data_IF_098848270927
#
_entry.id   IF_098848270927
#
_cell.length_a   1.000
_cell.length_b   1.000
_cell.length_c   1.000
_cell.angle_alpha   90.00
_cell.angle_beta   90.00
_cell.angle_gamma   90.00
#
_symmetry.space_group_name_H-M   'P 1'
#
loop_
_entity.id
_entity.type
_entity.pdbx_description
1 polymer ?
#
# COMPACT_ATOMS: atom_id res chain seq x y z
N UNK A 1 9.74 -59.84 -6.89
CA UNK A 1 9.17 -58.51 -7.49
C UNK A 1 9.79 -57.43 -8.65
N UNK A 2 9.14 -57.39 -9.71
CA UNK A 2 9.68 -56.41 -10.78
C UNK A 2 9.93 -55.07 -10.19
N UNK A 3 11.29 -54.46 -10.30
CA UNK A 3 11.30 -53.11 -9.79
C UNK A 3 11.73 -52.29 -11.44
N UNK A 4 10.72 -51.64 -11.55
CA UNK A 4 10.36 -50.68 -12.55
C UNK A 4 10.49 -49.68 -12.77
N UNK A 5 12.44 -49.26 -13.03
CA UNK A 5 13.39 -48.20 -13.60
C UNK A 5 12.94 -47.14 -14.15
N UNK A 6 12.38 -46.01 -13.93
CA UNK A 6 12.04 -44.92 -14.54
C UNK A 6 13.22 -43.74 -14.65
N UNK A 7 14.17 -43.44 -16.11
CA UNK A 7 14.81 -42.54 -16.51
C UNK A 7 14.47 -41.61 -16.86
N UNK A 8 14.41 -40.37 -16.72
CA UNK A 8 14.14 -38.87 -17.09
C UNK A 8 15.12 -38.64 -18.11
N UNK A 9 15.34 -38.18 -18.88
CA UNK A 9 16.29 -37.00 -19.55
C UNK A 9 16.69 -35.45 -18.73
N UNK A 10 17.80 -35.04 -18.76
CA UNK A 10 17.41 -34.03 -18.00
C UNK A 10 17.06 -32.87 -18.93
N UNK A 11 17.22 -32.81 -20.27
CA UNK A 11 16.46 -31.90 -20.98
C UNK A 11 14.81 -31.67 -20.83
N UNK A 12 13.92 -33.18 -20.88
CA UNK A 12 13.04 -33.04 -20.58
C UNK A 12 12.69 -32.68 -19.18
N UNK A 13 13.05 -32.74 -17.95
CA UNK A 13 13.03 -32.27 -17.03
C UNK A 13 12.99 -30.68 -16.64
N UNK A 14 14.26 -30.23 -17.60
CA UNK A 14 14.14 -28.80 -17.37
C UNK A 14 12.73 -28.13 -18.26
N UNK A 15 12.75 -28.68 -19.42
CA UNK A 15 11.04 -28.24 -20.39
C UNK A 15 10.45 -28.54 -19.40
N UNK A 16 10.08 -29.90 -18.46
CA UNK A 16 8.59 -29.58 -17.43
C UNK A 16 8.59 -28.85 -16.56
N UNK A 17 10.01 -28.12 -15.84
CA UNK A 17 10.35 -27.22 -14.83
C UNK A 17 10.13 -25.76 -15.33
N UNK A 18 10.10 -25.65 -16.54
CA UNK A 18 10.16 -23.91 -17.49
C UNK A 18 8.48 -23.93 -17.66
N UNK A 19 8.06 -24.91 -18.36
CA UNK A 19 6.36 -25.44 -18.31
C UNK A 19 5.80 -24.88 -17.34
N UNK A 20 5.86 -25.64 -16.19
CA UNK A 20 5.50 -25.43 -14.85
C UNK A 20 5.52 -23.46 -14.13
N UNK A 21 7.00 -23.73 -14.29
CA UNK A 21 7.23 -22.35 -13.97
C UNK A 21 6.26 -20.57 -14.62
N UNK A 22 6.20 -21.19 -16.34
CA UNK A 22 5.46 -20.22 -16.90
C UNK A 22 3.53 -20.14 -16.58
N UNK A 23 3.36 -21.48 -16.08
CA UNK A 23 2.06 -21.80 -15.95
C UNK A 23 1.53 -20.86 -14.71
N UNK A 24 2.70 -21.08 -13.52
CA UNK A 24 2.62 -20.29 -12.35
C UNK A 24 2.55 -18.73 -12.81
N UNK A 25 3.55 -18.45 -13.29
CA UNK A 25 3.63 -16.87 -13.57
C UNK A 25 2.62 -16.30 -14.16
N UNK A 26 2.24 -17.06 -15.40
CA UNK A 26 0.36 -16.52 -15.74
C UNK A 26 -0.72 -16.88 -14.83
N UNK A 27 -0.11 -17.52 -13.91
CA UNK A 27 -1.80 -17.57 -13.00
C UNK A 27 -1.59 -16.72 -11.57
N UNK A 28 -0.34 -16.27 -11.63
CA UNK A 28 -0.37 -14.99 -11.00
C UNK A 28 -0.21 -13.96 -11.44
N UNK A 29 -0.64 -13.65 -12.60
CA UNK A 29 -1.20 -12.24 -12.82
C UNK A 29 -2.17 -11.30 -12.12
N UNK A 30 -1.83 -10.21 -11.18
CA UNK A 30 -2.38 -9.57 -10.50
C UNK A 30 -3.69 -8.74 -10.97
N UNK A 31 -4.93 -9.56 -11.68
CA UNK A 31 -5.93 -9.36 -11.89
C UNK A 31 -6.06 -7.79 -11.39
N UNK A 32 -6.05 -6.78 -12.75
CA UNK A 32 -6.34 -5.61 -12.81
C UNK A 32 -6.57 -5.01 -11.17
N UNK A 33 -5.94 -4.49 -10.49
CA UNK A 33 -5.96 -3.09 -9.87
C UNK A 33 -4.94 -2.14 -11.10
N UNK A 34 -5.96 -1.30 -11.31
CA UNK A 34 -5.42 -0.28 -12.37
C UNK A 34 -4.17 0.18 -11.15
N UNK A 35 -3.05 -0.18 -11.89
CA UNK A 35 -1.86 0.53 -11.92
C UNK A 35 -2.12 2.10 -11.61
N UNK A 36 -2.46 2.70 -10.21
CA UNK A 36 -2.94 4.42 -10.07
C UNK A 36 -1.98 4.87 -11.14
N UNK A 37 -1.92 5.18 -12.27
CA UNK A 37 -1.26 5.55 -13.19
C UNK A 37 -1.65 7.00 -12.56
N UNK A 38 -0.52 7.44 -11.91
CA UNK A 38 -0.95 8.58 -11.23
C UNK A 38 -0.93 9.75 -12.84
N UNK A 39 -1.88 10.57 -13.28
CA UNK A 39 -1.90 11.09 -14.23
C UNK A 39 -1.31 12.30 -13.50
N UNK A 40 -0.62 13.14 -14.19
CA UNK A 40 -0.02 14.19 -14.43
C UNK A 40 -0.79 15.50 -14.19
N UNK A 41 -1.12 16.10 -12.85
CA UNK A 41 -1.93 16.95 -12.84
C UNK A 41 -3.01 16.41 -11.69
N UNK A 42 -3.44 14.91 -11.29
CA UNK A 42 -3.90 15.11 -9.78
C UNK A 42 -3.19 15.38 -8.61
N UNK A 43 -3.41 15.96 -7.70
CA UNK A 43 -2.45 16.08 -6.61
C UNK A 43 -2.23 14.32 -5.81
N UNK A 44 -0.87 14.25 -6.26
CA UNK A 44 -1.19 12.69 -5.92
C UNK A 44 -0.99 12.07 -4.52
N UNK A 45 -1.69 13.29 -3.29
CA UNK A 45 -1.13 13.57 -2.23
C UNK A 45 -2.31 14.11 -1.35
N UNK A 46 -4.10 14.10 -1.57
CA UNK A 46 -5.14 14.61 -1.26
C UNK A 46 -4.86 14.77 0.50
N UNK A 47 -4.40 13.79 1.49
CA UNK A 47 -3.84 13.95 2.11
C UNK A 47 -1.95 13.25 2.74
N UNK A 48 -1.49 14.57 3.88
CA UNK A 48 -0.50 14.21 4.58
C UNK A 48 -0.13 13.69 5.73
N UNK A 49 0.53 12.89 5.79
CA UNK A 49 0.89 12.65 7.39
C UNK A 49 2.28 13.05 7.59
N UNK A 50 2.07 13.54 8.88
CA UNK A 50 3.38 14.30 9.48
C UNK A 50 2.96 13.51 10.63
N UNK A 51 4.31 12.70 11.28
CA UNK A 51 4.53 11.58 12.40
C UNK A 51 5.44 12.62 12.92
N UNK A 52 5.43 13.24 14.10
CA UNK A 52 6.35 13.66 15.15
C UNK A 52 6.42 12.01 16.23
N UNK A 53 7.84 11.66 15.77
CA UNK A 53 7.94 10.57 16.82
C UNK A 53 7.68 10.87 18.72
N UNK A 54 7.53 11.92 19.03
CA UNK A 54 7.71 11.90 20.41
C UNK A 54 6.18 12.77 20.94
N UNK A 55 5.60 12.68 19.72
CA UNK A 55 4.08 13.29 19.99
C UNK A 55 3.05 13.20 19.75
N UNK A 56 2.68 12.88 18.72
CA UNK A 56 1.35 12.93 17.93
C UNK A 56 1.60 12.61 16.54
N UNK A 57 0.79 11.61 15.58
CA UNK A 57 0.76 11.75 14.38
C UNK A 57 -0.32 12.25 14.09
N UNK A 58 -0.31 13.51 12.92
CA UNK A 58 -0.96 14.29 12.60
C UNK A 58 -1.49 14.18 10.82
N UNK A 59 -2.90 14.22 10.25
CA UNK A 59 -3.00 14.04 9.30
C UNK A 59 -3.82 15.10 8.22
N UNK A 60 -3.19 15.77 7.39
CA UNK A 60 -3.37 17.09 7.06
C UNK A 60 -4.20 16.71 5.72
N UNK A 61 -5.67 17.34 5.24
CA UNK A 61 -5.90 17.04 4.05
C UNK A 61 -5.62 18.42 3.54
N UNK A 62 -4.64 18.28 2.45
CA UNK A 62 -3.56 19.25 1.69
C UNK A 62 -4.95 20.19 0.70
N UNK A 63 -6.12 20.06 0.43
CA UNK A 63 -6.95 20.56 -0.61
C UNK A 63 -7.48 21.48 0.11
N UNK A 64 -8.24 21.10 1.46
CA UNK A 64 -8.83 21.97 2.28
C UNK A 64 -7.99 22.85 3.56
N UNK A 65 -7.25 22.46 3.73
CA UNK A 65 -6.37 23.01 5.24
C UNK A 65 -6.79 22.52 6.24
N UNK A 66 -7.96 21.46 6.34
CA UNK A 66 -8.18 20.63 7.45
C UNK A 66 -7.35 19.49 7.95
N UNK A 67 -7.22 18.79 9.43
CA UNK A 67 -6.18 18.20 9.74
C UNK A 67 -7.28 17.13 11.12
N UNK A 68 -6.40 16.24 11.08
CA UNK A 68 -7.15 15.06 12.11
C UNK A 68 -6.13 15.21 12.59
N UNK A 69 -6.09 15.39 14.11
CA UNK A 69 -5.18 15.02 14.99
C UNK A 69 -5.72 13.79 16.32
N UNK A 70 -4.47 12.98 16.05
CA UNK A 70 -4.91 11.74 17.04
C UNK A 70 -4.93 12.45 18.34
N UNK A 71 -6.28 11.76 19.13
CA UNK A 71 -6.56 12.18 20.44
C UNK A 71 -5.98 10.78 21.18
N UNK A 72 -5.22 11.39 22.59
CA UNK A 72 -4.73 10.28 23.46
C UNK A 72 -6.29 8.98 23.70
N UNK A 73 -6.65 8.48 23.52
CA UNK A 73 -7.27 7.22 24.21
C UNK A 73 -8.39 7.51 25.20
N UNK A 74 -7.95 8.11 26.16
CA UNK A 74 -8.50 8.29 27.21
C UNK A 74 -9.59 9.66 26.59
N UNK A 75 -9.35 10.46 25.91
CA UNK A 75 -10.29 11.65 25.72
C UNK A 75 -11.59 11.70 24.26
N UNK A 76 -11.32 10.31 23.26
CA UNK A 76 -12.10 9.53 22.86
C UNK A 76 -11.25 9.32 21.16
N UNK A 77 -12.32 9.19 20.50
CA UNK A 77 -11.85 8.61 18.72
C UNK A 77 -11.32 9.72 18.28
N UNK A 78 -10.36 9.54 17.44
CA UNK A 78 -9.54 10.74 16.77
C UNK A 78 -11.01 11.32 15.61
N UNK A 79 -10.87 12.69 15.66
CA UNK A 79 -12.08 13.76 14.79
C UNK A 79 -11.42 14.41 14.57
N UNK A 80 -11.95 15.22 13.25
CA UNK A 80 -11.46 15.88 12.05
C UNK A 80 -11.29 17.38 13.40
N UNK A 81 -10.06 18.12 13.18
CA UNK A 81 -10.43 19.22 13.85
C UNK A 81 -11.70 20.28 13.11
N UNK A 82 -12.55 21.08 13.66
CA UNK A 82 -13.45 21.90 12.89
C UNK A 82 -12.70 23.11 12.61
N UNK A 83 -11.34 23.44 13.11
CA UNK A 83 -10.44 24.66 12.67
C UNK A 83 -9.52 24.71 11.52
N UNK A 84 -9.68 25.77 11.14
CA UNK A 84 -7.97 25.93 9.96
C UNK A 84 -6.90 25.82 10.30
N UNK A 85 -5.96 25.57 9.55
CA UNK A 85 -4.38 25.46 9.49
C UNK A 85 -3.98 26.96 10.45
N UNK A 86 -4.75 28.40 9.75
CA UNK A 86 -4.04 29.52 9.97
C UNK A 86 -5.03 30.04 11.20
N UNK A 87 -6.31 29.68 12.06
CA UNK A 87 -6.83 29.71 12.85
C UNK A 87 -6.57 29.75 14.08
N UNK A 88 -5.37 28.50 14.50
CA UNK A 88 -4.18 27.68 14.93
C UNK A 88 -3.40 28.63 15.17
N UNK A 89 -2.94 29.07 14.35
CA UNK A 89 -1.86 29.33 14.19
C UNK A 89 -1.83 30.89 14.67
N UNK A 90 -2.78 32.06 13.97
CA UNK A 90 -3.62 32.91 15.16
C UNK A 90 -3.82 33.14 16.35
N UNK A 91 -4.05 31.60 17.34
CA UNK A 91 -4.41 31.76 18.44
C UNK A 91 -2.86 31.48 19.35
N UNK A 92 -2.00 31.43 19.01
CA UNK A 92 -0.41 31.32 19.56
C UNK A 92 0.62 32.41 20.10
#
# INVERSE_FOLDING_TARGET
MKTISFTIDLKSFCLGALTVGAVLLMANKPTGEPAQQNQPGWPTQRYQAVVNKDTRTIIIDTQTGRFLVERPAAVGLPGWAPVDFEEVYKRR
#
